data_IF_823010774835
#
_entry.id   IF_823010774835
#
_cell.length_a   1.000
_cell.length_b   1.000
_cell.length_c   1.000
_cell.angle_alpha   90.00
_cell.angle_beta   90.00
_cell.angle_gamma   90.00
#
_symmetry.space_group_name_H-M   'P 1'
#
loop_
_entity.id
_entity.type
_entity.pdbx_description
1 polymer ?
#
# COMPACT_ATOMS: atom_id res chain seq x y z
N UNK A 1 3.23 -2.75 11.70
CA UNK A 1 3.19 -3.82 11.86
C UNK A 1 4.56 -4.27 11.32
N UNK A 2 4.37 -6.11 10.98
CA UNK A 2 5.18 -6.23 9.62
C UNK A 2 4.40 -7.54 8.64
N UNK A 3 5.01 -7.19 7.52
CA UNK A 3 4.40 -7.85 6.17
C UNK A 3 5.45 -9.26 5.56
N UNK A 4 4.38 -9.99 5.67
CA UNK A 4 4.96 -11.35 5.13
C UNK A 4 4.71 -11.83 3.69
N UNK A 5 5.45 -12.39 3.22
CA UNK A 5 5.18 -12.92 1.45
C UNK A 5 4.92 -14.42 2.10
N UNK A 6 4.28 -15.10 1.54
CA UNK A 6 3.75 -16.18 2.03
C UNK A 6 2.98 -17.20 0.54
N UNK A 7 3.36 -18.57 0.91
CA UNK A 7 3.30 -19.31 -0.32
C UNK A 7 1.77 -19.45 -0.65
N UNK A 8 1.02 -18.97 -1.85
CA UNK A 8 -0.35 -19.59 -1.83
C UNK A 8 -0.58 -21.08 -2.11
N UNK A 9 0.01 -22.18 -2.18
CA UNK A 9 0.43 -23.98 -2.37
C UNK A 9 0.65 -24.26 -1.04
N UNK A 10 1.03 -23.64 0.01
CA UNK A 10 1.49 -24.13 1.34
C UNK A 10 0.98 -23.80 2.39
N UNK A 11 -0.19 -24.70 2.75
CA UNK A 11 -1.05 -24.17 4.11
C UNK A 11 0.33 -24.81 5.67
N UNK A 12 0.40 -23.86 6.49
CA UNK A 12 0.97 -24.41 7.93
C UNK A 12 -0.06 -25.53 8.34
N UNK A 13 0.73 -26.65 8.73
CA UNK A 13 0.58 -27.94 8.76
C UNK A 13 0.21 -27.58 11.06
N UNK A 14 0.68 -26.34 11.21
CA UNK A 14 0.30 -25.84 12.96
C UNK A 14 -0.16 -25.09 12.38
N UNK A 15 -0.86 -24.20 13.79
CA UNK A 15 -0.87 -22.93 13.93
C UNK A 15 0.24 -22.29 15.20
N UNK A 16 1.48 -22.36 15.43
CA UNK A 16 2.86 -21.76 15.31
C UNK A 16 3.85 -22.11 14.32
N UNK A 17 3.49 -22.74 13.38
CA UNK A 17 4.78 -22.59 12.26
C UNK A 17 4.65 -21.40 11.06
N UNK A 18 5.80 -20.93 11.16
CA UNK A 18 6.12 -19.90 10.20
C UNK A 18 7.52 -19.96 9.05
N UNK A 19 8.49 -19.44 9.41
CA UNK A 19 9.50 -19.68 8.93
C UNK A 19 10.06 -21.27 8.28
N UNK A 20 10.94 -21.53 7.49
CA UNK A 20 10.70 -23.22 7.32
C UNK A 20 9.34 -23.74 6.93
N UNK A 21 8.26 -23.06 6.20
CA UNK A 21 6.93 -23.62 6.02
C UNK A 21 6.60 -22.83 4.94
N UNK A 22 5.00 -22.28 5.20
CA UNK A 22 4.50 -21.20 4.19
C UNK A 22 5.33 -19.94 3.98
N UNK A 23 5.78 -19.63 4.91
CA UNK A 23 6.44 -18.34 4.66
C UNK A 23 7.83 -17.74 3.80
N UNK A 24 7.75 -16.75 3.42
CA UNK A 24 8.69 -17.36 1.62
C UNK A 24 9.88 -15.67 2.17
N UNK A 25 9.15 -14.68 2.69
CA UNK A 25 10.25 -13.65 3.34
C UNK A 25 8.88 -12.49 3.89
N UNK A 26 10.07 -11.77 5.07
CA UNK A 26 9.62 -10.82 5.31
C UNK A 26 10.24 -9.51 4.88
N UNK A 27 9.09 -8.68 4.61
CA UNK A 27 8.88 -6.93 4.18
C UNK A 27 9.23 -6.36 5.35
N UNK A 28 10.39 -6.46 5.50
CA UNK A 28 10.51 -4.83 6.80
C UNK A 28 10.21 -3.75 6.09
N UNK A 29 9.20 -3.11 7.15
CA UNK A 29 9.17 -1.12 6.86
C UNK A 29 10.20 -0.90 8.35
N UNK A 30 11.24 0.29 8.20
CA UNK A 30 11.81 0.98 9.68
C UNK A 30 10.64 1.78 10.73
N UNK A 31 9.54 1.80 9.82
CA UNK A 31 8.18 1.81 11.00
C UNK A 31 7.09 1.47 11.49
N UNK A 32 5.81 1.49 11.86
CA UNK A 32 5.45 1.03 11.74
C UNK A 32 4.21 0.92 10.64
N UNK A 33 4.11 -0.29 10.37
CA UNK A 33 2.45 -0.40 8.91
C UNK A 33 1.10 -0.26 9.74
N UNK A 34 0.43 0.65 8.92
CA UNK A 34 -1.10 0.29 9.01
C UNK A 34 -2.16 -0.31 8.36
N UNK A 35 -1.73 0.06 6.71
CA UNK A 35 -2.38 -0.08 5.95
C UNK A 35 -1.94 -0.44 5.22
N UNK A 36 -2.33 -1.66 3.98
CA UNK A 36 -1.66 -2.23 2.76
C UNK A 36 -2.87 -2.28 1.65
N UNK A 37 -2.77 -2.06 0.73
CA UNK A 37 -3.35 -2.33 -0.79
C UNK A 37 -2.61 -3.05 -1.61
N UNK A 38 -3.20 -3.62 -2.79
CA UNK A 38 -2.36 -3.85 -3.82
C UNK A 38 -2.46 -3.14 -4.96
N UNK A 39 -1.86 -2.41 -5.87
CA UNK A 39 -1.72 -2.07 -7.31
C UNK A 39 -1.16 -2.79 -8.38
N UNK A 40 -1.84 -3.06 -9.40
CA UNK A 40 -1.48 -3.70 -10.37
C UNK A 40 -1.90 -3.04 -11.74
N UNK A 41 -0.64 -3.36 -12.48
CA UNK A 41 -0.38 -1.80 -13.64
C UNK A 41 -0.97 -2.74 -14.91
N UNK A 42 -1.70 -4.06 -15.19
CA UNK A 42 -1.96 -5.03 -16.44
C UNK A 42 -2.03 -6.53 -15.58
N UNK A 43 -3.26 -7.11 -15.97
CA UNK A 43 -3.94 -8.13 -16.04
C UNK A 43 -3.19 -9.37 -15.98
N UNK A 44 -2.07 -9.32 -16.97
CA UNK A 44 -1.03 -10.16 -17.04
C UNK A 44 0.43 -10.27 -17.26
N UNK A 45 0.87 -9.02 -16.55
CA UNK A 45 2.36 -8.72 -16.52
C UNK A 45 2.98 -9.19 -15.40
N UNK A 46 2.03 -9.92 -14.43
CA UNK A 46 2.70 -10.36 -12.99
C UNK A 46 3.38 -9.49 -12.31
N UNK A 47 2.94 -7.88 -12.50
CA UNK A 47 3.73 -7.15 -12.18
C UNK A 47 2.16 -6.18 -11.05
N UNK A 48 3.48 -6.27 -9.86
CA UNK A 48 2.07 -5.38 -8.90
C UNK A 48 2.61 -4.41 -7.88
N UNK A 49 2.20 -3.95 -7.60
CA UNK A 49 3.29 -3.27 -5.93
C UNK A 49 2.23 -3.51 -4.93
N UNK A 50 2.76 -3.51 -3.26
CA UNK A 50 2.01 -3.56 -2.20
C UNK A 50 2.20 -1.60 -1.89
N UNK A 51 1.38 -1.19 -1.77
CA UNK A 51 1.64 0.28 -0.76
C UNK A 51 1.29 0.35 0.30
N UNK A 52 2.00 0.58 1.50
CA UNK A 52 1.38 0.39 2.71
C UNK A 52 1.82 1.73 3.26
N UNK A 53 0.89 1.86 4.20
CA UNK A 53 0.55 3.15 5.32
C UNK A 53 1.25 3.21 6.60
N UNK A 54 1.71 4.09 6.30
CA UNK A 54 3.03 4.24 7.69
C UNK A 54 2.58 5.42 8.40
N UNK A 55 4.05 5.95 9.79
CA UNK A 55 3.76 7.23 10.36
C UNK A 55 4.35 8.04 9.97
N UNK A 56 4.62 9.26 10.09
CA UNK A 56 5.03 10.66 9.88
C UNK A 56 4.56 10.72 8.38
N UNK A 57 3.17 10.59 8.05
CA UNK A 57 2.80 10.68 6.64
C UNK A 57 3.50 9.66 5.82
N UNK A 58 4.18 8.80 5.87
CA UNK A 58 5.23 8.17 4.80
C UNK A 58 4.10 7.17 4.20
N UNK A 59 4.48 6.63 3.24
CA UNK A 59 4.07 5.24 2.39
C UNK A 59 4.85 4.80 1.71
N UNK A 60 5.51 3.00 2.15
CA UNK A 60 5.97 2.28 1.41
C UNK A 60 5.59 1.55 0.13
N UNK A 61 6.24 1.60 -0.37
CA UNK A 61 5.99 0.83 -1.86
C UNK A 61 7.03 -0.17 -1.98
N UNK A 62 6.28 -1.41 -2.10
CA UNK A 62 7.27 -2.83 -2.06
C UNK A 62 6.42 -3.35 -4.07
N UNK A 63 7.51 -2.78 -5.06
CA UNK A 63 7.07 -3.69 -6.20
C UNK A 63 7.90 -5.44 -6.22
N UNK A 64 6.62 -5.77 -7.04
CA UNK A 64 6.95 -7.04 -7.10
C UNK A 64 6.66 -7.77 -8.47
N UNK A 65 7.36 -8.60 -8.67
CA UNK A 65 7.61 -9.29 -10.04
C UNK A 65 7.43 -10.59 -9.71
N UNK A 66 6.59 -11.53 -10.36
CA UNK A 66 7.05 -13.01 -10.48
C UNK A 66 6.69 -13.49 -9.09
N UNK A 67 6.00 -12.93 -8.27
CA UNK A 67 5.80 -13.37 -6.93
C UNK A 67 7.24 -13.42 -5.97
N UNK A 68 7.88 -12.06 -6.12
CA UNK A 68 9.62 -11.94 -5.83
C UNK A 68 9.38 -9.91 -5.40
N UNK A 69 9.79 -9.70 -4.12
CA UNK A 69 10.09 -7.99 -4.00
C UNK A 69 11.26 -8.31 -4.54
N UNK A 70 11.24 -6.71 -5.57
CA UNK A 70 12.15 -6.36 -6.50
C UNK A 70 13.52 -5.05 -5.50
N UNK A 71 11.99 -4.72 -4.84
CA UNK A 71 12.50 -3.36 -4.24
C UNK A 71 12.49 -2.38 -3.15
N UNK A 72 12.09 -1.55 -2.72
CA UNK A 72 11.34 -0.66 -1.88
C UNK A 72 11.65 0.71 -1.82
N UNK A 73 10.33 1.63 -1.75
CA UNK A 73 10.82 3.26 -2.37
C UNK A 73 9.80 3.76 -1.15
N UNK A 74 10.06 4.55 -0.29
CA UNK A 74 9.47 5.63 0.37
C UNK A 74 9.10 6.63 0.13
N UNK A 75 7.39 7.19 -0.07
CA UNK A 75 6.87 8.33 -0.66
C UNK A 75 6.31 8.89 0.59
N UNK A 76 6.06 10.21 1.03
CA UNK A 76 5.32 10.81 2.38
C UNK A 76 4.60 12.28 1.62
N UNK A 77 3.27 11.94 1.86
CA UNK A 77 2.29 13.08 1.86
C UNK A 77 2.91 14.88 1.74
N UNK A 78 3.72 14.61 2.86
CA UNK A 78 4.34 16.40 3.02
C UNK A 78 5.82 16.66 2.97
N UNK A 79 5.89 17.34 2.15
CA UNK A 79 7.41 17.64 2.02
C UNK A 79 7.86 18.92 2.24
N UNK A 80 8.17 19.64 3.37
CA UNK A 80 9.09 18.81 4.45
C UNK A 80 8.05 17.60 5.64
N UNK A 81 8.39 16.74 6.41
CA UNK A 81 7.62 15.76 6.42
C UNK A 81 6.98 16.11 7.90
N UNK A 82 6.04 15.55 8.17
CA UNK A 82 5.52 16.40 9.51
C UNK A 82 4.97 15.07 10.04
N UNK A 83 5.86 15.16 11.62
CA UNK A 83 5.25 13.61 12.38
C UNK A 83 4.42 13.71 13.11
N UNK A 84 3.75 12.29 13.74
CA UNK A 84 2.74 12.06 14.42
C UNK A 84 1.60 12.31 13.54
N UNK A 85 1.99 11.82 12.40
CA UNK A 85 0.51 11.38 11.18
C UNK A 85 0.59 10.35 10.73
N UNK A 86 -0.35 9.29 10.95
CA UNK A 86 -0.33 8.12 10.42
C UNK A 86 -1.30 8.33 9.23
N UNK A 87 -0.61 6.97 8.55
CA UNK A 87 -1.65 6.83 6.97
C UNK A 87 -2.58 5.93 7.26
N UNK A 88 -3.87 5.68 7.90
CA UNK A 88 -4.59 5.03 8.85
C UNK A 88 -5.21 4.20 7.01
N UNK A 89 -5.45 4.49 6.04
CA UNK A 89 -5.83 3.73 5.08
C UNK A 89 -5.76 3.74 3.80
N UNK A 90 -4.81 3.15 2.77
CA UNK A 90 -4.50 3.13 1.44
C UNK A 90 -5.90 2.15 0.70
N UNK A 91 -6.12 2.67 -0.45
CA UNK A 91 -7.30 2.03 -1.27
C UNK A 91 -6.73 2.30 -2.77
N UNK A 92 -6.50 0.94 -3.39
CA UNK A 92 -6.41 1.30 -4.91
C UNK A 92 -7.69 0.97 -5.28
N UNK A 93 -7.82 1.78 -6.95
CA UNK A 93 -9.02 1.93 -7.70
C UNK A 93 -8.97 0.21 -8.42
N UNK A 94 -7.85 -0.65 -8.30
CA UNK A 94 -8.05 -1.62 -9.27
C UNK A 94 -8.66 -2.33 -8.30
N UNK A 95 -9.90 -3.54 -8.97
CA UNK A 95 -10.21 -4.97 -7.99
C UNK A 95 -10.06 -5.80 -9.67
N UNK A 96 -8.92 -6.49 -8.79
CA UNK A 96 -8.68 -7.55 -10.01
C UNK A 96 -9.68 -8.45 -11.28
N UNK A 97 -11.00 -8.01 -10.89
CA UNK A 97 -12.00 -8.43 -11.95
C UNK A 97 -12.60 -7.84 -12.47
N UNK A 98 -12.40 -6.61 -12.96
CA UNK A 98 -13.33 -5.34 -13.58
C UNK A 98 -12.39 -4.59 -14.10
N UNK A 99 -11.53 -3.71 -13.99
CA UNK A 99 -11.00 -2.77 -14.46
C UNK A 99 -9.96 -2.59 -15.11
N UNK A 100 -9.82 -4.10 -16.02
CA UNK A 100 -8.85 -3.77 -17.41
C UNK A 100 -9.44 -1.97 -18.26
N UNK A 101 -8.02 -1.49 -18.21
CA UNK A 101 -8.37 -0.57 -19.09
C UNK A 101 -7.81 0.88 -18.91
N UNK A 102 -8.00 1.34 -17.35
CA UNK A 102 -7.72 2.20 -16.96
C UNK A 102 -6.66 2.47 -15.90
N UNK A 103 -5.98 3.47 -15.75
CA UNK A 103 -4.55 3.76 -15.59
C UNK A 103 -5.13 3.68 -14.24
N UNK A 104 -3.91 3.19 -12.91
CA UNK A 104 -4.37 2.67 -11.15
C UNK A 104 -4.53 4.12 -11.23
N UNK A 105 -5.00 4.22 -9.57
CA UNK A 105 -4.99 5.25 -8.76
C UNK A 105 -5.04 4.67 -7.23
N UNK A 106 -4.66 5.11 -6.64
CA UNK A 106 -4.30 5.06 -5.17
C UNK A 106 -5.10 6.75 -3.98
N UNK A 107 -5.87 6.12 -3.33
CA UNK A 107 -6.43 6.93 -2.21
C UNK A 107 -5.73 7.03 -0.70
N UNK A 108 -5.21 7.68 -0.51
CA UNK A 108 -4.97 7.58 1.25
C UNK A 108 -5.66 8.51 2.08
N UNK A 109 -5.63 8.44 3.54
CA UNK A 109 -5.99 9.03 4.27
C UNK A 109 -4.84 9.03 5.35
N UNK A 110 -4.78 10.38 6.19
CA UNK A 110 -3.83 10.72 7.05
C UNK A 110 -4.70 11.70 8.52
N UNK A 111 -4.12 10.87 9.06
CA UNK A 111 -4.52 10.99 10.74
C UNK A 111 -3.58 11.33 11.49
N UNK A 112 -3.88 12.81 12.83
CA UNK A 112 -5.22 12.72 12.22
C UNK A 112 -5.25 14.16 11.21
N UNK A 113 -6.69 14.45 10.92
CA UNK A 113 -6.71 14.80 9.81
C UNK A 113 -8.54 14.56 8.79
N UNK A 114 -8.56 15.55 8.08
CA UNK A 114 -9.79 15.40 7.19
C UNK A 114 -9.63 15.41 5.58
N UNK A 115 -8.46 14.75 5.50
CA UNK A 115 -7.90 15.06 3.85
C UNK A 115 -7.92 13.63 3.52
N UNK A 116 -8.40 13.34 1.89
CA UNK A 116 -8.11 12.24 1.56
C UNK A 116 -7.59 12.80 0.19
N UNK A 117 -6.28 11.74 -0.18
CA UNK A 117 -5.26 12.48 -1.14
C UNK A 117 -5.12 11.09 -2.16
N UNK A 118 -5.25 11.60 -3.74
CA UNK A 118 -5.37 10.43 -4.35
C UNK A 118 -3.76 10.73 -5.29
N UNK A 119 -3.55 9.74 -5.39
CA UNK A 119 -1.85 8.94 -5.61
C UNK A 119 -1.89 8.97 -7.44
N UNK A 120 -1.55 9.35 -7.66
CA UNK A 120 -1.19 8.69 -9.38
C UNK A 120 0.28 7.51 -8.93
N UNK A 121 0.12 6.44 -9.14
CA UNK A 121 1.12 5.10 -8.98
C UNK A 121 2.36 5.49 -10.25
N UNK A 122 2.14 5.87 -11.52
CA UNK A 122 2.91 5.99 -12.19
C UNK A 122 3.95 6.95 -12.23
N UNK A 123 3.17 8.66 -11.81
CA UNK A 123 4.21 9.53 -11.84
C UNK A 123 4.95 9.78 -10.16
N UNK A 124 4.42 9.09 -9.10
CA UNK A 124 4.60 8.71 -7.69
C UNK A 124 4.08 10.47 -7.32
N UNK A 125 2.96 10.63 -7.95
CA UNK A 125 2.23 12.42 -7.13
C UNK A 125 1.04 12.17 -6.59
N UNK A 126 1.34 13.39 -5.99
CA UNK A 126 -0.36 13.63 -5.18
C UNK A 126 -0.73 14.27 -6.84
N UNK A 127 -2.15 13.88 -6.97
CA UNK A 127 -2.83 14.40 -8.10
C UNK A 127 -4.14 15.14 -7.69
N UNK A 128 -4.87 14.69 -6.79
CA UNK A 128 -5.69 15.38 -6.21
C UNK A 128 -5.62 15.42 -4.63
N UNK A 129 -6.72 16.45 -3.92
CA UNK A 129 -7.10 16.31 -2.33
C UNK A 129 -8.34 16.95 -2.57
N UNK A 130 -8.93 15.83 -1.06
CA UNK A 130 -10.02 16.31 -0.78
C UNK A 130 -10.00 16.62 0.50
N UNK A 131 -10.78 17.92 0.71
CA UNK A 131 -10.92 18.13 2.27
C UNK A 131 -11.95 17.85 2.66
N UNK A 132 -12.48 16.74 3.47
CA UNK A 132 -13.95 16.46 3.77
C UNK A 132 -14.13 17.09 5.25
N UNK A 133 -13.41 18.10 5.69
CA UNK A 133 -13.84 18.77 6.57
C UNK A 133 -15.47 19.88 5.72
N UNK A 134 -14.63 20.15 4.83
CA UNK A 134 -15.76 20.90 3.71
C UNK A 134 -16.88 20.42 3.48
N UNK A 135 -16.83 19.10 3.37
CA UNK A 135 -18.09 18.35 3.06
C UNK A 135 -19.25 18.67 4.17
N UNK A 136 -20.36 18.89 4.20
CA UNK A 136 -21.69 19.59 5.23
C UNK A 136 -21.90 18.27 5.58
N UNK A 137 -21.94 17.92 6.98
CA UNK A 137 -22.67 16.72 7.35
C UNK A 137 -24.15 16.62 6.68
N UNK A 138 -24.49 15.65 6.23
CA UNK A 138 -25.88 15.43 5.81
C UNK A 138 -26.61 14.62 6.89
#
# INVERSE_FOLDING_TARGET
GRVFLVRSDASPSSHTMAEGSFVMSELGSSTVLHAITTVYYASDSGECELWCGESNGALSIYPMRDNVVTGHEVLNHYEPTIANLDVLQVVSSHAPVYYSGRLPFVWTYVYPGCVVYQWDPITRMIVNKLDCSKLVPC
#
